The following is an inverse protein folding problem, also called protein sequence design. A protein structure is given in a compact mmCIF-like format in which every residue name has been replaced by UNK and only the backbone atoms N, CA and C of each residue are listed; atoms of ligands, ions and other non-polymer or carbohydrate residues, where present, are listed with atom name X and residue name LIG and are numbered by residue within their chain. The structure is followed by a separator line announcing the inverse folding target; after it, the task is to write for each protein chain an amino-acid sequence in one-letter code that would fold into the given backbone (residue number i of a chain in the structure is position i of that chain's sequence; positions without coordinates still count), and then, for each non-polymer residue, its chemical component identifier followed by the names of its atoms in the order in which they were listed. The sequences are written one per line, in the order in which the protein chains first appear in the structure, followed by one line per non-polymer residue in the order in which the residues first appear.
data_IF_059831877226
#
_entry.id   IF_059831877226
#
_cell.length_a   1.000
_cell.length_b   1.000
_cell.length_c   1.000
_cell.angle_alpha   90.00
_cell.angle_beta   90.00
_cell.angle_gamma   90.00
#
_symmetry.space_group_name_H-M   'P 1'
#
loop_
_entity.id
_entity.type
_entity.pdbx_description
1 polymer ?
#
# COMPACT_ATOMS: atom_id res chain seq x y z
N UNK A 1 12.48 -5.63 9.70
CA UNK A 1 11.63 -4.46 8.37
C UNK A 1 11.81 -5.34 6.95
N UNK A 2 12.77 -4.91 6.22
CA UNK A 2 13.25 -5.56 4.78
C UNK A 2 13.53 -7.01 5.04
N UNK A 3 13.56 -7.47 5.71
CA UNK A 3 14.24 -8.90 6.15
C UNK A 3 13.10 -9.80 6.25
N UNK A 4 11.97 -9.39 6.92
CA UNK A 4 10.67 -9.73 7.40
C UNK A 4 10.02 -9.81 5.77
N UNK A 5 10.03 -8.93 5.25
CA UNK A 5 9.12 -8.03 4.01
C UNK A 5 9.45 -9.52 3.41
N UNK A 6 10.74 -10.25 2.79
CA UNK A 6 11.28 -11.31 1.57
C UNK A 6 10.27 -12.28 2.27
N UNK A 7 10.35 -12.41 3.80
CA UNK A 7 10.39 -14.13 4.40
C UNK A 7 8.99 -14.13 3.81
N UNK A 8 7.75 -12.74 4.55
CA UNK A 8 6.64 -12.65 4.42
C UNK A 8 6.11 -13.07 2.69
N UNK A 9 7.02 -12.43 1.84
CA UNK A 9 6.80 -12.41 -0.16
C UNK A 9 7.03 -14.15 -0.13
N UNK A 10 8.44 -14.52 0.50
CA UNK A 10 8.54 -15.98 0.11
C UNK A 10 7.68 -16.76 0.60
N UNK A 11 6.94 -16.71 1.69
CA UNK A 11 6.04 -17.94 2.00
C UNK A 11 4.44 -17.38 1.26
N UNK A 12 4.57 -17.01 0.07
CA UNK A 12 3.11 -16.25 -0.53
C UNK A 12 2.19 -15.56 -0.33
N UNK A 13 2.92 -14.74 0.29
CA UNK A 13 1.85 -13.06 0.36
C UNK A 13 2.65 -12.22 -0.76
N UNK A 14 1.50 -11.66 -1.16
CA UNK A 14 1.44 -10.86 -2.24
C UNK A 14 0.44 -9.77 -2.60
N UNK A 15 -0.02 -9.78 -1.24
CA UNK A 15 -1.00 -8.22 -0.91
C UNK A 15 -1.07 -7.86 0.25
N UNK A 16 -0.81 -6.78 0.29
CA UNK A 16 -0.41 -5.94 1.32
C UNK A 16 -1.07 -4.56 1.47
N UNK A 17 -2.00 -4.83 2.64
CA UNK A 17 -2.80 -3.31 2.93
C UNK A 17 -1.85 -3.30 4.54
N UNK A 18 -1.67 -1.65 4.04
CA UNK A 18 -0.56 -0.51 4.57
C UNK A 18 -1.27 0.82 5.05
N UNK A 19 -0.87 1.39 5.79
CA UNK A 19 -1.32 2.81 6.12
C UNK A 19 -0.46 3.86 6.29
N UNK A 20 0.88 3.75 5.93
CA UNK A 20 2.08 4.33 6.05
C UNK A 20 2.74 4.61 4.22
N UNK A 21 2.51 5.67 3.60
CA UNK A 21 3.29 6.37 2.49
C UNK A 21 4.73 5.43 2.15
N UNK A 22 5.41 5.55 3.04
CA UNK A 22 7.05 5.42 3.20
C UNK A 22 6.70 3.89 3.16
N UNK A 23 5.56 3.22 3.52
CA UNK A 23 5.96 2.13 3.38
C UNK A 23 5.27 1.28 1.98
N UNK A 24 4.01 2.37 1.06
CA UNK A 24 3.89 1.60 -0.06
C UNK A 24 5.44 2.37 -1.23
N UNK A 25 6.38 2.77 -0.62
CA UNK A 25 7.05 3.77 -1.66
C UNK A 25 8.42 1.85 -1.45
N UNK A 26 8.40 1.93 -0.55
CA UNK A 26 9.20 0.46 -0.16
C UNK A 26 9.06 -0.94 -0.34
N UNK A 27 7.97 -0.89 -0.42
CA UNK A 27 7.43 -2.37 -0.85
C UNK A 27 7.59 -2.09 -2.77
N UNK A 28 6.68 -0.76 -3.12
CA UNK A 28 6.52 -1.11 -4.43
C UNK A 28 8.47 -0.85 -4.90
N UNK A 29 9.51 -0.69 -4.12
CA UNK A 29 10.52 -0.89 -4.72
C UNK A 29 11.11 -2.29 -4.64
N UNK A 30 10.67 -2.55 -3.50
CA UNK A 30 11.32 -4.05 -3.31
C UNK A 30 10.49 -5.39 -3.92
N UNK A 31 9.31 -4.88 -4.20
CA UNK A 31 8.61 -6.12 -4.45
C UNK A 31 7.51 -5.75 -5.63
N UNK A 32 8.41 -5.28 -6.80
CA UNK A 32 7.15 -4.37 -7.91
C UNK A 32 5.87 -4.58 -8.21
N UNK A 33 5.70 -6.04 -8.06
CA UNK A 33 4.71 -6.86 -8.97
C UNK A 33 3.79 -7.16 -7.68
N UNK A 34 3.93 -6.77 -6.65
CA UNK A 34 2.86 -7.17 -5.14
C UNK A 34 2.16 -6.20 -5.31
N UNK A 35 0.95 -6.61 -5.09
CA UNK A 35 -0.30 -5.75 -4.79
C UNK A 35 -0.09 -5.10 -3.58
N UNK A 36 -0.25 -3.79 -3.44
CA UNK A 36 -0.51 -3.07 -2.60
C UNK A 36 -1.63 -2.25 -2.51
N UNK A 37 -2.19 -2.32 -0.97
CA UNK A 37 -3.40 -1.40 -1.01
C UNK A 37 -3.52 -0.96 0.16
N UNK A 38 -4.07 0.76 0.19
CA UNK A 38 -4.07 1.99 1.54
C UNK A 38 -5.42 1.27 1.75
N UNK A 39 -4.74 1.20 3.14
CA UNK A 39 -6.28 1.40 4.69
C UNK A 39 -6.89 2.42 4.69
N UNK A 40 -8.49 1.80 4.95
CA UNK A 40 -9.06 2.68 5.45
C UNK A 40 -8.57 3.82 6.36
N UNK A 41 -7.62 3.23 7.30
CA UNK A 41 -7.12 3.65 8.56
C UNK A 41 -6.09 5.61 8.03
N UNK A 42 -5.90 4.84 6.76
CA UNK A 42 -5.30 6.19 6.16
C UNK A 42 -5.77 7.35 5.97
N UNK A 43 -7.21 7.32 6.24
CA UNK A 43 -8.52 8.49 6.47
C UNK A 43 -8.52 9.29 4.82
N UNK A 44 -8.28 8.36 3.98
CA UNK A 44 -8.19 9.12 2.52
C UNK A 44 -9.55 9.58 2.14
N UNK A 45 -9.97 10.81 1.73
CA UNK A 45 -11.25 11.94 1.85
C UNK A 45 -11.28 12.19 0.66
N UNK A 46 -10.32 12.31 -0.49
CA UNK A 46 -10.35 12.86 -1.87
C UNK A 46 -10.03 12.33 -2.92
N UNK A 47 -10.13 12.70 -4.01
CA UNK A 47 -9.58 12.36 -5.13
C UNK A 47 -8.04 12.48 -5.32
N UNK A 48 -8.26 13.67 -4.96
CA UNK A 48 -6.60 14.21 -4.95
C UNK A 48 -5.25 13.45 -3.79
N UNK A 49 -6.11 13.13 -2.57
CA UNK A 49 -5.60 12.75 -2.03
C UNK A 49 -5.12 11.24 -2.28
N UNK A 50 -5.92 9.82 -2.99
CA UNK A 50 -6.30 8.84 -3.51
C UNK A 50 -5.35 8.87 -4.88
N UNK A 51 -5.44 10.18 -5.64
CA UNK A 51 -4.28 10.46 -6.83
C UNK A 51 -2.46 10.14 -6.29
N UNK A 52 -2.60 11.04 -5.36
CA UNK A 52 -1.32 10.90 -4.86
C UNK A 52 -0.89 9.43 -4.14
N UNK A 53 -1.69 8.70 -3.30
CA UNK A 53 -1.02 7.40 -3.25
C UNK A 53 -1.11 6.09 -4.13
N UNK A 54 -1.93 6.65 -5.35
CA UNK A 54 -1.50 6.22 -6.64
C UNK A 54 -0.13 6.46 -7.32
N UNK A 55 0.35 7.77 -7.12
CA UNK A 55 1.51 8.09 -7.86
C UNK A 55 2.90 7.62 -7.43
N UNK A 56 2.73 7.57 -5.76
CA UNK A 56 3.36 6.63 -4.94
C UNK A 56 4.11 4.99 -5.24
N UNK A 57 2.86 4.36 -5.82
CA UNK A 57 2.95 3.35 -5.97
C UNK A 57 1.99 2.31 -5.46
N UNK A 58 1.03 3.19 -4.99
CA UNK A 58 -0.63 1.80 -4.81
C UNK A 58 -1.66 1.42 -5.60
N UNK A 59 -1.54 0.42 -5.57
CA UNK A 59 -2.51 -0.13 -6.67
C UNK A 59 -4.24 0.06 -6.47
N UNK A 60 -4.36 -0.45 -4.92
CA UNK A 60 -5.81 0.03 -4.38
C UNK A 60 -6.12 0.75 -3.26
N UNK A 61 -6.51 1.74 -3.01
CA UNK A 61 -7.02 2.98 -1.76
C UNK A 61 -8.59 2.30 -1.11
N UNK A 62 -8.38 2.02 0.06
CA UNK A 62 -9.70 2.06 0.74
C UNK A 62 -10.41 3.76 1.28
N UNK A 63 -11.32 4.10 0.74
CA UNK A 63 -11.63 5.47 1.32
C UNK A 63 -12.33 5.50 2.66
N UNK A 64 -12.16 6.42 3.34
CA UNK A 64 -12.50 6.54 5.04
C UNK A 64 -13.99 7.04 4.77
N UNK A 65 -14.36 7.37 3.99
CA UNK A 65 -15.92 7.67 3.74
C UNK A 65 -17.43 6.64 3.52
N UNK A 66 -17.87 6.50 4.59
CA UNK A 66 -19.44 5.94 4.70
C UNK A 66 -19.59 6.29 3.61
N UNK A 67 -20.13 5.98 2.61
CA UNK A 67 -21.24 6.18 1.97
C UNK A 67 -22.99 5.69 2.34
#
# INVERSE_FOLDING_TARGET
MKGDVKELHAMGIHEWTVTSALLVQVLREMLPDDFIEVSTIAEVSTAEEARWWKRIGADGVNLSTSI
#
